data_IF_726557731002
#
_entry.id   IF_726557731002
#
_cell.length_a   1.000
_cell.length_b   1.000
_cell.length_c   1.000
_cell.angle_alpha   90.00
_cell.angle_beta   90.00
_cell.angle_gamma   90.00
#
_symmetry.space_group_name_H-M   'P 1'
#
loop_
_entity.id
_entity.type
_entity.pdbx_description
1 polymer ?
#
# COMPACT_ATOMS: atom_id res chain seq x y z
N UNK A 1 -3.69 0.07 -9.85
CA UNK A 1 -3.87 -0.80 -10.62
C UNK A 1 -5.58 -0.79 -11.43
N UNK A 2 -5.43 -0.45 -12.22
CA UNK A 2 -7.14 -0.21 -12.66
C UNK A 2 -7.41 -1.19 -14.17
N UNK A 3 -8.78 -1.24 -13.92
CA UNK A 3 -9.37 -2.01 -15.61
C UNK A 3 -9.48 -1.42 -16.61
N UNK A 4 -9.79 -1.90 -17.62
CA UNK A 4 -10.30 -0.86 -18.81
C UNK A 4 -11.26 -0.20 -18.67
N UNK A 5 -12.26 -0.05 -17.56
CA UNK A 5 -13.05 1.08 -17.34
C UNK A 5 -12.80 2.34 -16.40
N UNK A 6 -11.62 1.98 -16.26
CA UNK A 6 -10.28 2.74 -14.97
C UNK A 6 -11.05 2.87 -13.61
N UNK A 7 -11.63 1.69 -13.44
CA UNK A 7 -11.91 1.54 -11.87
C UNK A 7 -10.65 0.96 -11.36
N UNK A 8 -10.55 0.65 -10.11
CA UNK A 8 -9.10 0.56 -9.71
C UNK A 8 -9.47 -0.57 -8.94
N UNK A 9 -8.99 -1.76 -9.29
CA UNK A 9 -8.94 -3.22 -8.46
C UNK A 9 -8.17 -2.89 -7.07
N UNK A 10 -9.35 -4.13 -6.25
CA UNK A 10 -8.99 -4.24 -4.95
C UNK A 10 -8.48 -5.66 -4.67
N UNK A 11 -7.31 -5.60 -4.04
CA UNK A 11 -7.31 -7.26 -2.75
C UNK A 11 -8.73 -7.85 -2.57
N UNK A 12 -9.59 -7.10 -2.24
CA UNK A 12 -10.92 -7.87 -1.90
C UNK A 12 -12.00 -8.08 -2.90
N UNK A 13 -11.50 -7.76 -4.32
CA UNK A 13 -12.39 -7.86 -5.60
C UNK A 13 -11.20 -9.17 -6.18
N UNK A 14 -10.51 -8.93 -6.15
CA UNK A 14 -9.34 -9.48 -6.90
C UNK A 14 -8.10 -10.08 -5.83
N UNK A 15 -8.09 -10.78 -5.42
CA UNK A 15 -7.42 -11.73 -4.39
C UNK A 15 -5.84 -11.91 -4.71
N UNK A 16 -6.03 -12.17 -6.32
CA UNK A 16 -4.68 -12.61 -6.71
C UNK A 16 -3.41 -11.43 -6.61
N UNK A 17 -3.83 -10.61 -6.54
CA UNK A 17 -3.35 -9.16 -6.31
C UNK A 17 -2.38 -9.47 -5.02
N UNK A 18 -2.60 -10.29 -3.95
CA UNK A 18 -1.84 -10.21 -3.09
C UNK A 18 -0.45 -10.98 -3.38
N UNK A 19 -0.44 -11.81 -4.30
CA UNK A 19 0.94 -12.10 -5.20
C UNK A 19 1.23 -11.82 -5.70
N UNK A 20 1.03 -9.84 -6.18
CA UNK A 20 2.39 -9.25 -6.75
C UNK A 20 3.24 -8.77 -5.60
N UNK A 21 4.39 -8.88 -5.41
CA UNK A 21 4.95 -8.51 -4.55
C UNK A 21 5.71 -7.34 -5.37
N UNK A 22 6.00 -5.89 -5.01
CA UNK A 22 6.69 -4.64 -5.46
C UNK A 22 8.62 -4.83 -4.29
N UNK A 23 9.07 -4.53 -4.96
CA UNK A 23 10.79 -4.17 -4.65
C UNK A 23 11.05 -2.89 -4.75
N UNK A 24 11.35 -1.98 -4.35
CA UNK A 24 11.57 -0.49 -4.08
C UNK A 24 13.26 -0.88 -4.36
N UNK A 25 14.15 -0.42 -5.04
CA UNK A 25 15.37 -0.03 -5.72
C UNK A 25 15.66 1.48 -5.72
N UNK A 26 15.73 2.38 -4.60
CA UNK A 26 15.51 3.85 -4.19
C UNK A 26 17.20 4.26 -5.45
N UNK A 27 17.76 3.62 -4.61
CA UNK A 27 19.10 3.84 -5.16
C UNK A 27 19.69 3.71 -6.40
N UNK A 28 19.06 2.51 -7.30
CA UNK A 28 18.95 2.35 -8.66
C UNK A 28 17.87 2.88 -9.64
N UNK A 29 17.29 3.64 -8.39
CA UNK A 29 15.84 4.30 -9.11
C UNK A 29 15.34 3.62 -9.80
N UNK A 30 14.89 2.30 -9.76
CA UNK A 30 13.06 1.77 -10.21
C UNK A 30 12.57 0.42 -9.09
N UNK A 31 11.69 0.36 -9.26
CA UNK A 31 10.92 -0.65 -8.54
C UNK A 31 10.76 -1.83 -9.64
N UNK A 32 10.87 -2.88 -9.18
CA UNK A 32 10.47 -4.60 -9.67
C UNK A 32 9.38 -5.02 -9.07
N UNK A 33 8.39 -5.59 -10.14
CA UNK A 33 7.08 -6.08 -9.63
C UNK A 33 7.40 -7.82 -9.57
N UNK A 34 6.98 -8.56 -8.36
CA UNK A 34 7.26 -10.01 -8.71
C UNK A 34 5.95 -10.26 -8.99
N UNK A 35 5.93 -11.71 -9.07
CA UNK A 35 4.92 -12.69 -9.38
C UNK A 35 5.03 -14.32 -9.01
N UNK A 36 4.65 -15.25 -8.73
CA UNK A 36 5.24 -16.49 -8.49
C UNK A 36 5.59 -16.94 -10.57
N UNK A 37 6.15 -17.42 -10.53
CA UNK A 37 6.82 -18.05 -11.80
C UNK A 37 6.55 -17.55 -13.16
N UNK A 38 7.03 -16.12 -12.73
CA UNK A 38 6.90 -15.18 -13.92
C UNK A 38 7.82 -14.33 -13.59
N UNK A 39 9.16 -13.84 -15.00
CA UNK A 39 10.15 -13.33 -14.75
C UNK A 39 9.88 -11.75 -13.97
N UNK A 40 10.55 -10.96 -13.04
CA UNK A 40 10.14 -9.68 -12.80
C UNK A 40 10.50 -8.48 -13.68
N UNK A 41 9.09 -7.26 -13.56
CA UNK A 41 9.03 -6.44 -14.51
C UNK A 41 9.62 -5.02 -13.78
N UNK A 42 10.59 -4.30 -14.08
CA UNK A 42 11.27 -3.26 -13.83
C UNK A 42 10.25 -1.69 -14.11
N UNK A 43 9.95 -0.86 -13.18
CA UNK A 43 9.10 0.31 -13.68
C UNK A 43 10.14 1.48 -12.59
N UNK A 44 10.71 2.45 -13.96
CA UNK A 44 11.39 3.24 -13.69
C UNK A 44 10.59 4.29 -12.12
N UNK A 45 11.39 4.80 -10.74
CA UNK A 45 10.43 5.34 -10.19
C UNK A 45 10.74 6.73 -10.51
N UNK A 46 11.62 7.60 -11.21
CA UNK A 46 11.77 8.69 -11.41
C UNK A 46 11.56 8.71 -13.14
N UNK A 47 10.58 9.27 -13.61
CA UNK A 47 10.41 9.04 -15.16
C UNK A 47 10.55 10.36 -15.51
N UNK A 48 11.41 11.19 -16.04
CA UNK A 48 11.50 12.30 -17.10
C UNK A 48 9.79 12.71 -17.83
N UNK A 49 9.38 13.36 -16.73
CA UNK A 49 8.20 13.85 -17.65
C UNK A 49 8.44 14.42 -18.50
N UNK A 50 9.00 14.11 -20.00
CA UNK A 50 9.03 14.69 -21.16
C UNK A 50 8.22 14.75 -22.05
N UNK A 51 6.99 16.12 -21.41
CA UNK A 51 6.54 17.31 -22.70
C UNK A 51 5.95 16.50 -24.04
N UNK A 52 4.57 16.64 -23.56
CA UNK A 52 3.31 16.63 -25.06
C UNK A 52 2.83 15.39 -25.68
N UNK A 53 3.82 14.31 -25.18
CA UNK A 53 2.75 13.11 -26.00
C UNK A 53 3.00 11.90 -25.56
N UNK A 54 2.91 12.29 -23.87
CA UNK A 54 2.66 10.97 -23.63
C UNK A 54 1.45 11.74 -22.01
N UNK A 55 0.62 12.42 -22.38
CA UNK A 55 -0.51 12.22 -21.11
C UNK A 55 -1.02 11.22 -21.03
N UNK A 56 -0.45 9.82 -20.39
CA UNK A 56 -0.76 8.46 -20.44
C UNK A 56 -1.94 8.90 -19.72
N UNK A 57 -3.22 8.13 -20.61
CA UNK A 57 -4.78 8.05 -20.12
C UNK A 57 -4.85 8.50 -18.54
N UNK A 58 -4.93 9.88 -18.59
CA UNK A 58 -5.78 10.52 -17.26
C UNK A 58 -7.10 9.67 -16.47
N UNK A 59 -6.51 8.59 -16.01
CA UNK A 59 -7.92 7.92 -15.90
C UNK A 59 -8.43 8.02 -14.13
N UNK A 60 -9.60 8.98 -14.41
CA UNK A 60 -10.41 9.10 -13.24
C UNK A 60 -10.33 7.62 -12.09
N UNK A 61 -9.86 7.46 -11.62
CA UNK A 61 -10.62 6.21 -10.63
C UNK A 61 -10.71 7.31 -9.26
N UNK A 62 -11.48 6.50 -8.68
CA UNK A 62 -12.09 6.44 -7.39
C UNK A 62 -11.60 6.00 -6.12
N UNK A 63 -10.66 6.39 -5.65
CA UNK A 63 -10.26 5.91 -3.98
C UNK A 63 -10.63 6.22 -2.98
N UNK A 64 -11.61 5.80 -2.25
CA UNK A 64 -12.04 6.56 -1.16
C UNK A 64 -13.39 7.69 -1.47
N UNK A 65 -14.06 7.65 -2.88
CA UNK A 65 -14.48 8.57 -3.13
C UNK A 65 -14.30 10.01 -4.46
N UNK A 66 -12.78 10.01 -4.13
CA UNK A 66 -12.03 10.85 -4.39
C UNK A 66 -11.33 10.79 -5.64
N UNK A 67 -11.58 11.54 -6.61
CA UNK A 67 -10.57 11.53 -8.10
C UNK A 67 -9.85 11.78 -7.88
N UNK A 68 -9.04 10.75 -8.71
CA UNK A 68 -7.15 10.58 -8.15
C UNK A 68 -6.80 11.15 -9.85
N UNK A 69 -5.72 11.43 -10.34
CA UNK A 69 -5.30 11.53 -11.34
C UNK A 69 -3.68 10.23 -11.27
N UNK A 70 -3.86 9.76 -12.25
CA UNK A 70 -2.50 8.82 -12.41
C UNK A 70 -2.05 8.97 -13.37
N UNK A 71 -0.05 8.58 -14.12
CA UNK A 71 0.06 8.08 -14.81
C UNK A 71 0.72 6.83 -15.38
N UNK A 72 0.13 6.51 -16.71
CA UNK A 72 0.01 4.98 -17.22
C UNK A 72 1.71 4.72 -16.72
N UNK A 73 1.88 3.58 -16.68
CA UNK A 73 3.45 3.18 -16.58
C UNK A 73 3.81 2.12 -17.80
N UNK A 74 3.07 2.04 -18.77
CA UNK A 74 3.01 1.84 -19.84
C UNK A 74 2.82 0.33 -20.18
N UNK A 75 3.12 0.33 -21.73
CA UNK A 75 2.28 -1.08 -22.52
C UNK A 75 3.08 -2.21 -21.64
N UNK A 76 4.48 -2.16 -21.89
CA UNK A 76 4.89 -3.46 -21.04
C UNK A 76 4.47 -4.09 -19.80
N UNK A 77 4.13 -3.05 -18.44
CA UNK A 77 3.54 -3.07 -17.22
C UNK A 77 2.28 -3.96 -17.80
N UNK A 78 1.29 -2.84 -18.46
CA UNK A 78 0.15 -3.29 -18.42
C UNK A 78 0.41 -4.92 -19.10
N UNK A 79 0.60 -5.59 -19.88
CA UNK A 79 0.84 -6.76 -20.50
C UNK A 79 1.28 -7.87 -19.40
N UNK A 80 2.05 -7.18 -19.10
CA UNK A 80 2.97 -8.12 -17.57
C UNK A 80 1.45 -8.54 -16.72
N UNK A 81 0.72 -7.12 -16.16
CA UNK A 81 -0.25 -7.36 -15.62
C UNK A 81 -0.93 -8.16 -15.63
N UNK A 82 -1.80 -8.16 -16.81
CA UNK A 82 -2.50 -8.91 -17.85
C UNK A 82 -2.19 -10.14 -17.95
N UNK A 83 -1.30 -10.88 -18.11
CA UNK A 83 -0.78 -12.06 -17.93
C UNK A 83 -0.58 -12.79 -16.54
N UNK A 84 -0.05 -11.54 -15.64
CA UNK A 84 0.00 -12.52 -14.18
C UNK A 84 -0.95 -12.62 -13.54
N UNK A 85 -2.30 -11.77 -13.83
CA UNK A 85 -3.71 -11.63 -13.09
C UNK A 85 -4.49 -12.66 -13.92
N UNK A 86 -4.11 -12.94 -15.24
CA UNK A 86 -5.08 -13.79 -16.27
C UNK A 86 -6.40 -12.74 -16.59
N UNK A 87 -5.96 -11.45 -16.57
CA UNK A 87 -7.09 -10.27 -16.87
C UNK A 87 -7.24 -9.20 -18.24
N UNK A 88 -7.49 -9.37 -18.97
CA UNK A 88 -7.59 -8.61 -20.12
C UNK A 88 -7.54 -6.63 -19.73
N UNK A 89 -6.72 -6.17 -20.33
CA UNK A 89 -6.82 -4.13 -20.29
C UNK A 89 -6.76 -3.74 -18.78
N UNK A 90 -5.99 -4.28 -18.22
CA UNK A 90 -5.36 -3.99 -16.74
C UNK A 90 -4.05 -2.83 -16.87
N UNK A 91 -4.07 -1.84 -16.50
CA UNK A 91 -3.12 -0.34 -16.32
C UNK A 91 -2.45 -0.62 -15.06
N UNK A 92 -1.38 -0.06 -14.91
CA UNK A 92 -0.83 0.48 -13.64
C UNK A 92 -0.64 1.47 -14.02
N UNK A 93 -1.11 2.88 -12.63
CA UNK A 93 -1.10 3.65 -12.40
C UNK A 93 -0.27 4.09 -11.65
N UNK A 94 0.76 5.21 -11.81
CA UNK A 94 1.39 6.21 -10.87
C UNK A 94 0.98 6.98 -10.60
N UNK A 95 0.47 7.91 -9.50
CA UNK A 95 0.05 9.21 -8.73
C UNK A 95 1.00 10.40 -9.47
N UNK A 96 0.19 11.31 -9.96
CA UNK A 96 0.89 12.55 -10.52
C UNK A 96 1.79 13.66 -9.68
N UNK A 97 2.93 13.40 -9.01
CA UNK A 97 3.38 14.28 -7.94
C UNK A 97 2.57 16.23 -8.01
N UNK A 98 2.57 16.11 -9.38
CA UNK A 98 2.58 17.59 -9.50
C UNK A 98 0.91 17.79 -8.97
N UNK A 99 -0.07 16.42 -9.33
CA UNK A 99 -1.36 16.54 -8.74
C UNK A 99 -1.60 15.83 -7.34
N UNK A 100 -0.84 16.20 -6.30
CA UNK A 100 -1.38 15.42 -4.73
C UNK A 100 -2.61 15.51 -4.72
N UNK A 101 -3.07 13.87 -4.13
CA UNK A 101 -4.58 14.12 -3.48
C UNK A 101 -4.89 14.90 -2.03
N UNK A 102 -5.52 15.90 -2.04
CA UNK A 102 -5.62 16.55 -0.84
C UNK A 102 -6.89 15.52 0.31
N UNK A 103 -6.61 15.24 0.61
CA UNK A 103 -8.09 14.78 1.56
C UNK A 103 -7.99 15.96 3.01
N UNK A 104 -9.35 16.08 2.80
CA UNK A 104 -9.81 16.66 3.85
C UNK A 104 -10.10 15.94 4.92
N UNK A 105 -8.87 15.80 6.14
CA UNK A 105 -8.77 15.25 7.42
C UNK A 105 -9.01 16.17 7.89
N UNK A 106 -9.95 16.56 8.76
CA UNK A 106 -10.06 17.40 10.25
C UNK A 106 -9.67 19.14 10.00
N UNK A 107 -10.02 19.23 8.62
CA UNK A 107 -9.99 20.73 8.67
C UNK A 107 -8.71 20.76 7.93
N UNK A 108 -7.98 20.35 7.88
CA UNK A 108 -6.68 20.48 7.62
C UNK A 108 -6.10 19.85 6.17
N UNK A 109 -5.73 20.72 4.96
CA UNK A 109 -5.11 20.03 3.85
C UNK A 109 -3.30 19.45 3.67
N UNK A 110 -4.06 18.12 4.04
CA UNK A 110 -2.86 17.09 3.85
C UNK A 110 -2.83 16.91 2.50
N UNK A 111 -1.64 16.31 1.96
CA UNK A 111 -1.14 15.73 0.46
C UNK A 111 -1.04 14.22 1.01
N UNK A 112 -2.08 13.61 0.55
CA UNK A 112 -1.98 11.65 0.86
C UNK A 112 -2.12 11.26 -0.15
N UNK A 113 -1.24 10.13 -0.41
CA UNK A 113 -0.89 9.59 -1.79
C UNK A 113 -2.70 8.59 -2.31
N UNK A 114 -2.44 7.38 -2.58
CA UNK A 114 -3.41 6.93 -2.45
C UNK A 114 -4.36 5.81 -1.33
N UNK A 115 -3.25 6.42 -0.11
CA UNK A 115 -3.90 5.73 0.76
C UNK A 115 -5.48 6.26 1.29
N UNK A 116 -6.29 5.14 2.17
CA UNK A 116 -7.39 5.73 2.69
C UNK A 116 -7.68 6.73 3.33
N UNK A 117 -7.22 6.80 4.23
CA UNK A 117 -7.41 8.15 5.47
C UNK A 117 -6.12 8.96 5.96
N UNK A 118 -5.37 7.65 6.61
CA UNK A 118 -3.82 8.13 6.99
C UNK A 118 -2.56 7.99 6.29
N UNK A 119 -1.39 8.86 6.14
CA UNK A 119 -0.18 8.37 5.62
C UNK A 119 0.47 7.33 6.30
N UNK A 120 0.42 7.07 7.68
CA UNK A 120 1.43 6.47 8.18
C UNK A 120 0.09 5.53 9.10
N UNK A 121 0.29 4.15 9.30
CA UNK A 121 -0.30 3.05 10.20
C UNK A 121 1.01 2.67 11.08
N UNK A 122 0.85 2.83 12.28
CA UNK A 122 1.53 2.48 13.42
C UNK A 122 0.89 1.12 13.89
N UNK A 123 1.87 -0.14 14.11
CA UNK A 123 1.39 -1.48 14.97
C UNK A 123 2.33 -1.95 16.19
N UNK A 124 1.84 -1.78 16.83
CA UNK A 124 2.54 -2.36 18.24
C UNK A 124 2.46 -3.96 17.73
N UNK A 125 3.62 -4.27 17.90
CA UNK A 125 3.19 -6.13 17.64
C UNK A 125 3.02 -6.73 19.23
N UNK A 126 2.50 -6.26 20.10
CA UNK A 126 2.45 -6.88 21.55
C UNK A 126 0.96 -6.78 21.88
N UNK A 127 0.44 -5.72 21.12
CA UNK A 127 -1.03 -5.65 20.70
C UNK A 127 -1.52 -6.76 19.60
N UNK A 128 -0.39 -7.30 18.96
CA UNK A 128 -0.99 -8.00 17.31
C UNK A 128 -0.76 -9.29 18.22
N UNK A 129 0.05 -9.40 19.42
CA UNK A 129 0.23 -10.90 19.73
C UNK A 129 -0.92 -11.37 20.81
N UNK A 130 -1.52 -10.20 21.57
CA UNK A 130 -2.52 -10.51 22.51
C UNK A 130 -4.13 -10.79 21.79
N UNK A 131 -4.07 -9.82 20.36
CA UNK A 131 -5.14 -10.17 19.44
C UNK A 131 -5.18 -11.25 19.15
N UNK A 132 -4.06 -11.83 18.72
CA UNK A 132 -3.86 -13.34 18.05
C UNK A 132 -4.17 -14.62 19.24
N UNK A 133 -4.27 -14.22 19.93
CA UNK A 133 -4.39 -15.24 20.67
C UNK A 133 -6.00 -15.31 21.53
N UNK A 134 -6.59 -13.84 21.11
CA UNK A 134 -8.15 -13.93 21.02
C UNK A 134 -8.98 -14.39 19.75
N UNK A 135 -8.11 -15.02 18.93
CA UNK A 135 -8.88 -15.34 17.44
C UNK A 135 -8.37 -17.11 17.35
N UNK A 136 -9.33 -17.92 17.76
CA UNK A 136 -8.67 -19.21 17.27
C UNK A 136 -8.73 -19.59 15.94
N UNK A 137 -9.00 -19.05 15.20
CA UNK A 137 -8.55 -19.21 13.57
C UNK A 137 -7.23 -18.99 13.25
N UNK A 138 -6.76 -18.30 14.07
CA UNK A 138 -5.41 -18.14 14.00
C UNK A 138 -4.56 -19.02 14.11
N UNK A 139 -4.81 -19.37 15.76
CA UNK A 139 -4.25 -20.77 16.37
C UNK A 139 -3.67 -21.83 15.05
N UNK A 140 -4.49 -22.10 14.44
CA UNK A 140 -4.54 -22.89 13.58
C UNK A 140 -3.92 -23.05 11.93
N UNK A 141 -3.05 -22.07 11.96
CA UNK A 141 -2.09 -21.62 10.94
C UNK A 141 -1.39 -22.90 11.00
N UNK A 142 -0.69 -23.29 9.91
CA UNK A 142 0.41 -24.80 10.08
C UNK A 142 1.62 -24.08 10.27
N UNK A 143 2.23 -24.54 11.17
CA UNK A 143 3.77 -23.76 12.07
C UNK A 143 5.09 -23.60 11.26
N UNK A 144 4.89 -22.13 11.10
CA UNK A 144 6.62 -22.43 11.20
C UNK A 144 6.57 -21.45 12.51
N UNK A 145 7.71 -21.40 12.96
CA UNK A 145 7.50 -20.56 14.45
C UNK A 145 6.85 -19.79 15.48
N UNK A 146 6.82 -19.22 16.18
CA UNK A 146 5.98 -18.37 16.85
C UNK A 146 6.24 -17.14 16.84
N UNK A 147 7.48 -17.18 16.09
CA UNK A 147 8.00 -15.48 15.24
C UNK A 147 7.60 -15.13 14.34
N UNK A 148 7.84 -16.17 13.50
CA UNK A 148 7.32 -16.27 11.98
C UNK A 148 5.83 -15.92 11.96
N UNK A 149 4.98 -16.58 12.72
CA UNK A 149 3.27 -16.59 13.15
C UNK A 149 3.02 -15.09 13.43
N UNK A 150 3.78 -14.49 14.11
CA UNK A 150 3.45 -13.15 14.66
C UNK A 150 3.58 -11.78 13.50
N UNK A 151 4.88 -12.01 12.93
CA UNK A 151 5.03 -11.20 11.49
C UNK A 151 4.52 -11.40 10.63
N UNK A 152 3.34 -12.37 10.15
CA UNK A 152 3.19 -12.84 9.42
C UNK A 152 1.28 -12.02 9.20
N UNK A 153 1.12 -12.36 10.93
CA UNK A 153 -0.25 -11.63 11.15
C UNK A 153 0.13 -9.70 11.25
N UNK A 154 0.97 -9.75 11.79
CA UNK A 154 1.00 -8.38 12.04
C UNK A 154 1.19 -7.90 10.13
N UNK A 155 1.41 -8.51 9.13
CA UNK A 155 1.49 -7.85 7.77
C UNK A 155 0.26 -7.93 7.42
N UNK A 156 -0.92 -8.17 7.70
CA UNK A 156 -2.34 -8.58 7.65
C UNK A 156 -2.85 -7.19 7.95
N UNK A 157 -2.69 -6.59 9.09
CA UNK A 157 -2.58 -5.03 9.27
C UNK A 157 -2.15 -4.00 8.21
N UNK A 158 -1.06 -4.36 7.46
CA UNK A 158 -0.31 -3.50 6.49
C UNK A 158 0.23 -1.87 7.06
N UNK A 159 0.61 -2.70 8.46
CA UNK A 159 1.75 -1.32 9.08
C UNK A 159 3.09 -0.46 7.91
N UNK A 160 2.82 0.58 8.83
CA UNK A 160 4.00 1.25 7.55
C UNK A 160 5.74 1.19 9.04
N UNK A 161 4.71 1.46 9.84
CA UNK A 161 5.51 1.54 11.31
C UNK A 161 5.48 0.45 12.41
N UNK A 162 6.82 -0.26 12.05
CA UNK A 162 6.29 -1.33 13.34
C UNK A 162 7.04 -1.43 14.47
N UNK A 163 6.65 -1.09 15.71
CA UNK A 163 7.12 -1.33 16.90
C UNK A 163 6.66 -2.13 18.29
N UNK A 164 7.76 -2.56 19.29
CA UNK A 164 7.31 -3.62 20.07
C UNK A 164 7.10 -2.74 21.61
N UNK A 165 6.17 -2.52 22.33
CA UNK A 165 6.42 -1.80 23.69
C UNK A 165 5.74 -2.97 24.61
N UNK A 166 5.80 -2.64 26.35
CA UNK A 166 5.24 -3.23 26.91
C UNK A 166 4.14 -3.54 27.35
N UNK A 167 3.46 -2.47 27.09
CA UNK A 167 1.75 -2.64 27.49
C UNK A 167 1.39 -2.90 25.89
N UNK A 168 0.20 -3.56 25.98
CA UNK A 168 -1.05 -4.08 24.98
C UNK A 168 -1.47 -2.66 24.87
N UNK A 169 -2.02 -2.24 23.55
CA UNK A 169 -2.37 -1.26 23.28
C UNK A 169 -2.43 0.14 23.73
N UNK A 170 -1.12 0.39 24.34
CA UNK A 170 -0.62 1.67 24.95
C UNK A 170 -0.45 2.62 23.80
N UNK A 171 -0.52 2.06 22.74
CA UNK A 171 -0.03 3.22 21.48
C UNK A 171 -1.46 3.80 21.28
N UNK A 172 -2.81 3.24 22.10
CA UNK A 172 -4.00 3.89 21.63
C UNK A 172 -4.09 5.20 22.73
N UNK A 173 -3.04 5.46 23.43
CA UNK A 173 -3.05 6.98 24.49
C UNK A 173 -2.06 7.94 23.95
N UNK A 174 -1.45 7.46 23.08
CA UNK A 174 -0.41 8.54 22.71
C UNK A 174 -0.76 9.61 21.64
N UNK A 175 -0.42 10.78 21.74
CA UNK A 175 -0.87 11.72 20.96
C UNK A 175 0.42 12.12 20.08
N UNK A 176 1.33 11.81 20.48
CA UNK A 176 2.71 12.20 19.82
C UNK A 176 3.65 11.01 19.61
N UNK A 177 4.57 11.05 18.86
CA UNK A 177 5.49 9.87 19.26
C UNK A 177 6.99 10.89 18.09
N UNK A 178 8.18 10.69 19.41
CA UNK A 178 9.50 11.07 18.31
C UNK A 178 10.29 10.10 18.31
N UNK A 179 10.68 9.70 16.37
CA UNK A 179 11.56 8.50 16.52
C UNK A 179 12.55 9.44 15.53
N UNK A 180 14.00 9.22 16.53
CA UNK A 180 15.09 10.37 16.27
C UNK A 180 14.54 11.86 16.40
N UNK A 181 14.69 12.22 15.32
CA UNK A 181 14.69 13.86 14.94
C UNK A 181 12.87 13.85 14.10
N UNK A 182 12.56 12.86 13.84
CA UNK A 182 10.86 13.14 13.07
C UNK A 182 10.19 13.17 14.19
N UNK A 183 9.08 14.01 14.72
CA UNK A 183 7.87 14.35 15.07
C UNK A 183 7.05 13.52 14.42
N UNK A 184 6.22 12.34 14.99
CA UNK A 184 4.76 12.20 13.96
C UNK A 184 3.95 12.36 15.42
N UNK A 185 2.33 13.10 14.76
CA UNK A 185 1.17 13.32 15.67
C UNK A 185 0.54 12.34 15.56
N UNK A 186 -0.21 11.79 16.89
CA UNK A 186 -1.37 10.67 16.11
C UNK A 186 -2.39 11.54 15.95
N UNK A 187 -3.29 10.92 14.71
CA UNK A 187 -4.64 11.14 14.49
C UNK A 187 -5.62 10.59 14.67
N UNK A 188 -5.34 9.45 15.03
CA UNK A 188 -6.64 8.45 15.95
C UNK A 188 -6.25 6.93 15.95
N UNK A 189 -6.95 6.25 15.85
CA UNK A 189 -7.31 5.00 16.10
C UNK A 189 -7.57 4.77 15.03
N UNK A 190 -6.64 3.54 14.32
CA UNK A 190 -7.63 2.64 12.71
C UNK A 190 -8.42 1.76 12.88
N UNK A 191 -9.64 2.35 12.31
CA UNK A 191 -10.87 1.23 12.34
C UNK A 191 -10.82 0.15 10.98
N UNK A 192 -10.55 -0.82 11.03
CA UNK A 192 -10.69 -2.28 10.33
C UNK A 192 -11.96 -2.49 9.79
#
# INVERSE_FOLDING_TARGET
IVNSNGTALTQKSETKLCLIIPKIFESKGFMELCFPYKKPIKIALNREFRTTQSRGVICHSKVCGDRVEGIDCGDEVADWLCDALSISGLRLLQQNPENPRIAKIRSLNHTISLSNQDQILLINKNSVRWLAEKVPDWSNLPEITNVDKIDGVVDRFRGNLIIETSDVLEELQWDEILIGNVKLKVNGPCTR
#
